data_IF_999026753250
#
_entry.id   IF_999026753250
#
_cell.length_a   1.000
_cell.length_b   1.000
_cell.length_c   1.000
_cell.angle_alpha   90.00
_cell.angle_beta   90.00
_cell.angle_gamma   90.00
#
_symmetry.space_group_name_H-M   'P 1'
#
loop_
_entity.id
_entity.type
_entity.pdbx_description
1 polymer ?
#
# COMPACT_ATOMS: atom_id res chain seq x y z
N UNK A 1 7.93 13.32 -54.01
CA UNK A 1 7.61 13.06 -53.15
C UNK A 1 7.95 11.91 -52.30
N UNK A 2 8.89 12.13 -51.75
CA UNK A 2 9.53 11.07 -51.44
C UNK A 2 8.80 9.82 -50.15
N UNK A 3 9.37 8.58 -50.58
CA UNK A 3 8.41 7.60 -50.18
C UNK A 3 8.49 7.51 -48.36
N UNK A 4 9.72 8.13 -47.83
CA UNK A 4 10.13 8.20 -47.05
C UNK A 4 9.22 9.45 -45.80
N UNK A 5 9.23 10.41 -46.61
CA UNK A 5 8.69 11.36 -46.31
C UNK A 5 7.05 12.06 -46.18
N UNK A 6 6.37 10.64 -46.78
CA UNK A 6 5.21 10.36 -46.85
C UNK A 6 4.69 9.31 -45.91
N UNK A 7 5.61 8.22 -45.42
CA UNK A 7 5.41 7.77 -44.23
C UNK A 7 6.13 8.50 -43.07
N UNK A 8 6.63 9.09 -42.79
CA UNK A 8 6.84 9.87 -41.81
C UNK A 8 5.48 11.26 -41.33
N UNK A 9 4.93 11.70 -41.92
CA UNK A 9 3.86 11.91 -42.09
C UNK A 9 2.56 11.78 -41.98
N UNK A 10 2.41 10.73 -42.38
CA UNK A 10 1.45 9.25 -42.11
C UNK A 10 1.68 9.11 -40.29
N UNK A 11 3.16 8.82 -39.94
CA UNK A 11 2.86 8.85 -38.38
C UNK A 11 3.00 9.44 -37.63
N UNK A 12 3.42 10.99 -38.23
CA UNK A 12 2.91 12.32 -37.43
C UNK A 12 1.34 12.41 -36.72
N UNK A 13 1.19 12.14 -38.42
CA UNK A 13 -0.93 12.48 -38.12
C UNK A 13 -1.66 11.40 -37.13
N UNK A 14 -1.14 9.96 -37.21
CA UNK A 14 -1.82 9.17 -36.44
C UNK A 14 -1.33 9.33 -34.87
N UNK A 15 -0.08 10.15 -34.67
CA UNK A 15 0.18 10.18 -33.50
C UNK A 15 -0.59 11.49 -32.84
N UNK A 16 -0.34 12.31 -33.67
CA UNK A 16 -1.41 13.46 -33.02
C UNK A 16 -3.11 13.07 -33.03
N UNK A 17 -3.41 12.19 -33.38
CA UNK A 17 -4.61 12.21 -33.64
C UNK A 17 -5.24 11.18 -32.68
N UNK A 18 -4.33 10.47 -32.26
CA UNK A 18 -4.31 9.40 -30.75
C UNK A 18 -3.93 10.34 -29.44
N UNK A 19 -3.11 11.30 -29.43
CA UNK A 19 -3.18 11.89 -28.74
C UNK A 19 -4.13 12.89 -28.35
N UNK A 20 -5.01 14.02 -29.29
CA UNK A 20 -6.26 14.68 -29.49
C UNK A 20 -7.11 13.66 -28.57
N UNK A 21 -7.44 12.02 -29.15
CA UNK A 21 -8.23 11.76 -28.23
C UNK A 21 -8.09 11.03 -27.00
N UNK A 22 -7.06 11.08 -26.15
CA UNK A 22 -6.85 10.80 -24.80
C UNK A 22 -7.03 11.92 -24.26
N UNK A 23 -6.69 13.04 -24.76
CA UNK A 23 -6.94 14.51 -23.97
C UNK A 23 -8.31 14.50 -23.76
N UNK A 24 -8.89 14.36 -25.16
CA UNK A 24 -11.01 14.37 -25.23
C UNK A 24 -11.35 13.37 -24.24
N UNK A 25 -10.26 12.17 -23.95
CA UNK A 25 -11.24 11.17 -23.03
C UNK A 25 -10.79 11.14 -21.66
N UNK A 26 -9.50 12.10 -21.49
CA UNK A 26 -9.06 12.57 -19.86
C UNK A 26 -10.47 13.87 -19.65
N UNK A 27 -10.19 14.61 -20.25
CA UNK A 27 -10.94 15.44 -20.17
C UNK A 27 -12.88 15.29 -19.64
N UNK A 28 -13.41 14.32 -20.23
CA UNK A 28 -14.46 13.34 -20.44
C UNK A 28 -14.85 13.17 -18.83
N UNK A 29 -13.20 12.11 -18.51
CA UNK A 29 -13.00 12.26 -16.60
C UNK A 29 -13.44 12.96 -16.26
N UNK A 30 -12.38 14.20 -16.07
CA UNK A 30 -11.94 15.16 -15.16
C UNK A 30 -10.62 15.41 -14.97
N UNK A 31 -10.17 16.49 -14.97
CA UNK A 31 -9.12 16.46 -14.58
C UNK A 31 -8.41 16.47 -13.67
N UNK A 32 -9.05 16.58 -12.94
CA UNK A 32 -8.84 16.73 -10.84
C UNK A 32 -8.97 15.06 -10.49
N UNK A 33 -9.64 13.99 -11.67
CA UNK A 33 -8.71 12.87 -10.83
C UNK A 33 -7.80 12.38 -11.62
N UNK A 34 -6.85 12.92 -13.02
CA UNK A 34 -6.08 12.35 -13.31
C UNK A 34 -4.70 12.61 -12.52
N UNK A 35 -3.76 11.55 -11.80
CA UNK A 35 -2.95 11.87 -10.68
C UNK A 35 -1.45 11.69 -11.57
N UNK A 36 -1.61 11.22 -12.54
CA UNK A 36 0.20 10.85 -13.45
C UNK A 36 -0.73 10.42 -14.67
N UNK A 37 0.78 10.76 -15.86
CA UNK A 37 0.51 10.15 -17.01
C UNK A 37 1.67 10.06 -17.17
N UNK A 38 2.42 9.19 -17.98
CA UNK A 38 3.33 9.10 -18.84
C UNK A 38 3.51 9.78 -19.92
N UNK A 39 4.76 10.17 -20.58
CA UNK A 39 5.02 11.34 -21.10
C UNK A 39 4.77 10.98 -22.83
N UNK A 40 4.23 9.87 -22.95
CA UNK A 40 3.78 9.22 -24.04
C UNK A 40 2.07 8.98 -24.18
N UNK A 41 1.37 9.11 -23.28
CA UNK A 41 0.14 9.06 -22.65
C UNK A 41 -0.28 7.98 -22.92
N UNK A 42 0.47 7.10 -23.04
CA UNK A 42 0.17 5.64 -23.14
C UNK A 42 0.04 5.00 -21.37
N UNK A 43 0.37 5.72 -20.65
CA UNK A 43 0.09 5.04 -19.00
C UNK A 43 -0.80 6.68 -18.46
N UNK A 44 -1.87 6.51 -17.69
CA UNK A 44 -2.44 6.93 -17.41
C UNK A 44 -3.12 6.89 -15.85
N UNK A 45 -3.24 7.28 -14.99
CA UNK A 45 -3.64 7.16 -13.39
C UNK A 45 -4.94 7.65 -13.17
N UNK A 46 -5.64 7.27 -12.83
CA UNK A 46 -6.82 8.21 -12.24
C UNK A 46 -7.58 7.97 -10.75
N UNK A 47 -7.20 9.01 -9.93
CA UNK A 47 -7.80 8.80 -8.46
C UNK A 47 -9.41 8.90 -8.60
N UNK A 48 -9.53 7.34 -7.63
CA UNK A 48 -11.44 7.01 -7.81
C UNK A 48 -11.59 6.98 -6.20
N UNK A 49 -12.58 7.41 -5.41
CA UNK A 49 -12.85 7.45 -4.20
C UNK A 49 -14.15 6.53 -3.98
N UNK A 50 -14.01 5.54 -3.13
CA UNK A 50 -14.94 4.91 -2.69
C UNK A 50 -16.39 5.45 -1.95
N UNK A 51 -18.00 4.55 -1.92
CA UNK A 51 -18.63 5.00 -0.97
C UNK A 51 -18.02 5.53 0.51
N UNK A 52 -17.09 4.81 1.06
CA UNK A 52 -16.41 5.22 2.08
C UNK A 52 -15.55 6.09 2.23
N UNK A 53 -14.85 6.87 0.93
CA UNK A 53 -13.94 8.20 1.01
C UNK A 53 -12.67 7.07 1.01
N UNK A 54 -12.64 5.89 0.87
CA UNK A 54 -11.22 5.10 0.71
C UNK A 54 -10.67 5.61 -0.99
N UNK A 55 -9.74 5.95 -1.03
CA UNK A 55 -8.76 6.48 -2.14
C UNK A 55 -8.32 5.19 -2.90
N UNK A 56 -8.42 4.83 -4.21
CA UNK A 56 -8.06 3.87 -5.28
C UNK A 56 -7.78 4.62 -6.39
N UNK A 57 -6.19 4.13 -6.94
CA UNK A 57 -5.62 4.55 -7.86
C UNK A 57 -5.76 3.49 -9.05
N UNK A 58 -6.84 3.59 -10.09
CA UNK A 58 -6.89 2.83 -11.23
C UNK A 58 -5.76 3.45 -12.39
N UNK A 59 -4.92 2.31 -12.75
CA UNK A 59 -3.69 2.71 -13.37
C UNK A 59 -4.19 2.06 -15.01
N UNK A 60 -4.42 2.84 -16.12
CA UNK A 60 -4.61 2.49 -17.47
C UNK A 60 -3.31 2.31 -18.25
N UNK A 61 -3.26 1.45 -19.23
CA UNK A 61 -2.17 1.55 -19.61
C UNK A 61 -2.27 1.09 -21.53
N UNK A 62 -2.66 1.76 -22.33
CA UNK A 62 -2.61 1.91 -23.46
C UNK A 62 -1.10 1.52 -24.65
N UNK A 63 -2.01 0.36 -25.52
CA UNK A 63 -1.30 0.15 -26.82
C UNK A 63 -1.70 0.88 -27.99
N UNK A 64 -0.44 0.12 -28.94
CA UNK A 64 -0.63 1.09 -30.36
C UNK A 64 -2.12 0.44 -31.07
N UNK A 65 -2.90 -0.64 -30.23
CA UNK A 65 -4.26 -1.21 -31.06
C UNK A 65 -5.11 -0.70 -30.28
N UNK A 66 -5.21 0.59 -29.03
CA UNK A 66 -6.20 1.73 -28.73
C UNK A 66 -6.94 2.40 -29.69
N UNK A 67 -8.36 2.57 -29.91
CA UNK A 67 -9.27 2.03 -29.07
C UNK A 67 -9.86 0.54 -29.33
N UNK A 68 -9.12 0.16 -30.77
CA UNK A 68 -9.66 -1.38 -31.26
C UNK A 68 -9.37 -2.55 -30.25
N UNK A 69 -8.91 -2.61 -29.52
CA UNK A 69 -9.07 -3.43 -28.23
C UNK A 69 -8.54 -2.46 -26.69
N UNK A 70 -9.61 -3.29 -26.03
CA UNK A 70 -9.20 -3.17 -24.34
C UNK A 70 -8.09 -2.59 -23.88
N UNK A 71 -7.96 -1.33 -23.46
CA UNK A 71 -6.60 -0.86 -22.31
C UNK A 71 -6.16 -1.68 -21.70
N UNK A 72 -4.91 -2.27 -20.77
CA UNK A 72 -4.55 -2.54 -19.90
C UNK A 72 -5.17 -2.05 -18.62
N UNK A 73 -5.32 -2.70 -17.48
CA UNK A 73 -5.81 -1.87 -16.14
C UNK A 73 -4.94 -2.98 -15.31
N UNK A 74 -4.23 -1.39 -13.57
CA UNK A 74 -3.98 -2.45 -12.60
C UNK A 74 -4.37 -1.59 -11.47
N UNK A 75 -4.88 -2.12 -10.45
CA UNK A 75 -4.89 -1.15 -9.05
C UNK A 75 -4.80 -1.93 -7.80
N UNK A 76 -4.81 -1.41 -6.39
CA UNK A 76 -4.07 -2.31 -5.54
C UNK A 76 -5.77 -2.73 -5.02
N UNK A 77 -6.36 -3.72 -5.45
CA UNK A 77 -8.31 -4.47 -5.50
C UNK A 77 -7.49 -6.52 -5.47
N UNK A 78 -7.98 -6.67 -4.45
CA UNK A 78 -7.78 -8.26 -4.31
C UNK A 78 -7.91 -9.19 -5.40
N UNK A 79 -8.69 -8.60 -6.51
CA UNK A 79 -9.20 -9.22 -8.00
C UNK A 79 -9.51 -8.13 -8.68
N UNK A 80 -8.96 -8.18 -10.37
CA UNK A 80 -9.77 -7.07 -10.89
C UNK A 80 -10.95 -6.88 -12.03
N UNK A 81 -11.68 -6.31 -12.17
CA UNK A 81 -12.52 -6.50 -12.71
C UNK A 81 -12.99 -7.22 -14.45
N UNK A 82 -13.59 -8.04 -14.82
CA UNK A 82 -14.20 -8.27 -16.22
C UNK A 82 -14.19 -7.35 -17.18
N UNK A 83 -13.25 -6.62 -17.56
CA UNK A 83 -13.31 -5.47 -18.08
C UNK A 83 -14.11 -5.67 -19.68
N UNK A 84 -15.85 -4.81 -19.73
CA UNK A 84 -16.11 -5.08 -21.15
C UNK A 84 -15.92 -4.02 -21.67
N UNK A 85 -15.92 -3.89 -23.09
CA UNK A 85 -15.03 -3.07 -23.75
C UNK A 85 -15.54 -3.48 -25.93
N UNK A 86 -15.84 -2.30 -26.63
CA UNK A 86 -16.19 -2.04 -27.75
C UNK A 86 -15.39 -1.76 -27.91
N UNK A 87 -15.41 -1.16 -29.43
CA UNK A 87 -14.45 -0.32 -30.34
C UNK A 87 -14.95 1.55 -30.15
N UNK A 88 -16.48 1.18 -29.32
CA UNK A 88 -17.08 2.30 -29.28
C UNK A 88 -16.83 2.80 -28.15
N UNK A 89 -16.14 1.71 -26.97
CA UNK A 89 -15.39 2.10 -25.79
C UNK A 89 -14.66 3.09 -25.48
N UNK A 90 -14.63 4.10 -24.21
CA UNK A 90 -13.66 5.57 -23.83
C UNK A 90 -12.87 4.73 -22.36
N UNK A 91 -12.27 6.16 -21.80
CA UNK A 91 -11.47 5.36 -20.96
C UNK A 91 -12.57 5.94 -19.37
N UNK A 92 -13.50 6.75 -19.61
CA UNK A 92 -14.65 6.73 -19.39
C UNK A 92 -15.42 5.59 -18.65
N UNK A 93 -15.52 4.69 -19.94
CA UNK A 93 -16.36 3.31 -19.38
C UNK A 93 -15.26 2.88 -18.52
N UNK A 94 -14.36 2.68 -18.67
CA UNK A 94 -13.38 1.93 -17.74
C UNK A 94 -13.26 2.65 -16.29
N UNK A 95 -13.43 3.63 -16.16
CA UNK A 95 -13.61 4.19 -14.56
C UNK A 95 -14.56 3.99 -13.99
N UNK A 96 -15.90 4.17 -14.76
CA UNK A 96 -17.40 3.31 -14.49
C UNK A 96 -17.41 2.28 -14.11
N UNK A 97 -16.64 1.37 -15.14
CA UNK A 97 -16.51 -0.06 -14.43
C UNK A 97 -16.22 -0.62 -13.18
N UNK A 98 -14.83 0.17 -13.23
CA UNK A 98 -13.84 -0.06 -11.71
C UNK A 98 -14.59 0.96 -10.56
N UNK A 99 -15.56 1.83 -10.54
CA UNK A 99 -16.38 2.49 -9.68
C UNK A 99 -17.37 1.23 -9.11
N UNK A 100 -18.04 0.55 -10.10
CA UNK A 100 -19.00 -0.46 -9.86
C UNK A 100 -18.08 -1.35 -8.69
N UNK A 101 -16.88 -1.58 -9.86
CA UNK A 101 -16.28 -2.83 -9.21
C UNK A 101 -15.73 -2.50 -7.44
N UNK A 102 -15.41 -1.21 -7.15
CA UNK A 102 -14.78 -0.71 -5.75
C UNK A 102 -16.50 -0.72 -4.47
N UNK A 103 -17.45 -0.94 -5.63
CA UNK A 103 -19.02 -0.86 -4.43
C UNK A 103 -18.90 -2.35 -3.90
N UNK A 104 -18.79 -3.28 -5.19
CA UNK A 104 -18.84 -4.51 -4.67
C UNK A 104 -17.59 -5.32 -3.57
N UNK A 105 -16.71 -4.66 -3.58
CA UNK A 105 -15.01 -4.80 -2.76
C UNK A 105 -15.67 -4.44 -0.99
N UNK A 106 -16.93 -3.59 -1.03
CA UNK A 106 -17.16 -2.62 0.35
C UNK A 106 -16.75 -3.33 1.30
N UNK A 107 -17.63 -4.82 1.61
CA UNK A 107 -17.65 -5.83 2.53
C UNK A 107 -16.49 -6.02 2.87
N UNK A 108 -15.89 -6.58 1.48
CA UNK A 108 -15.02 -6.82 2.19
C UNK A 108 -13.21 -6.53 2.70
N UNK A 109 -13.55 -4.94 1.91
CA UNK A 109 -13.16 -4.20 2.82
C UNK A 109 -13.11 -3.32 4.22
N UNK A 110 -14.43 -3.54 4.50
CA UNK A 110 -14.55 -3.12 5.85
C UNK A 110 -14.36 -3.98 6.83
N UNK A 111 -14.66 -5.43 6.19
CA UNK A 111 -13.77 -6.38 7.12
C UNK A 111 -12.41 -6.32 7.16
N UNK A 112 -11.93 -6.39 6.39
CA UNK A 112 -10.03 -6.12 6.48
C UNK A 112 -9.53 -4.91 7.80
N UNK A 113 -10.43 -3.63 7.47
CA UNK A 113 -10.43 -2.72 8.29
C UNK A 113 -10.63 -3.18 9.35
N UNK A 114 -11.76 -4.03 9.52
CA UNK A 114 -12.54 -4.36 11.16
C UNK A 114 -11.09 -5.07 11.51
N UNK A 115 -10.54 -6.18 10.93
CA UNK A 115 -9.50 -7.41 11.52
C UNK A 115 -8.18 -6.26 11.69
N UNK A 116 -7.91 -5.31 11.02
CA UNK A 116 -6.50 -4.20 10.86
C UNK A 116 -6.69 -4.14 12.31
N UNK A 117 -8.25 -3.10 13.07
CA UNK A 117 -8.22 -2.45 14.49
C UNK A 117 -8.54 -3.26 15.13
N UNK A 118 -8.89 -4.36 15.31
CA UNK A 118 -9.70 -4.70 16.24
C UNK A 118 -8.44 -6.02 16.72
N UNK A 119 -7.47 -6.35 15.66
CA UNK A 119 -6.45 -7.49 16.29
C UNK A 119 -5.43 -7.44 16.30
N UNK A 120 -4.35 -7.55 16.88
CA UNK A 120 -2.45 -7.36 16.38
C UNK A 120 -2.61 -8.32 15.41
N UNK A 121 -2.45 -7.41 14.27
CA UNK A 121 -2.13 -8.00 12.93
C UNK A 121 -0.49 -7.26 13.03
N UNK A 122 0.31 -8.65 12.66
CA UNK A 122 1.83 -8.36 12.54
C UNK A 122 2.55 -7.41 11.23
N UNK A 123 1.78 -7.80 10.15
CA UNK A 123 2.00 -7.60 8.84
C UNK A 123 1.54 -5.98 8.16
N UNK A 124 0.92 -5.22 9.24
CA UNK A 124 0.59 -3.54 9.58
C UNK A 124 1.85 -2.87 8.75
N UNK A 125 2.29 -2.90 7.47
CA UNK A 125 2.98 -1.76 6.91
C UNK A 125 2.00 -0.68 6.76
N UNK A 126 1.51 -0.71 6.00
CA UNK A 126 0.16 -0.06 4.96
C UNK A 126 -1.23 -0.59 5.14
N UNK A 127 -2.73 -0.41 4.99
CA UNK A 127 -3.38 -1.27 4.63
C UNK A 127 -2.91 -1.58 2.87
N UNK A 128 -2.46 -2.79 2.40
CA UNK A 128 -2.77 -2.86 0.57
C UNK A 128 -4.11 -3.26 0.56
N UNK A 129 -4.68 -2.90 -0.57
CA UNK A 129 -6.42 -3.23 -0.76
C UNK A 129 -6.79 -4.27 -1.12
N UNK A 130 -5.53 -5.00 -2.41
CA UNK A 130 -5.10 -6.29 -3.19
C UNK A 130 -4.61 -6.93 -1.97
N UNK A 131 -4.44 -7.24 -0.92
CA UNK A 131 -4.29 -8.39 0.34
C UNK A 131 -4.91 -8.80 0.62
N UNK A 132 -5.27 -9.94 0.29
CA UNK A 132 -6.83 -10.78 1.29
C UNK A 132 -6.29 -11.55 2.40
N UNK A 133 -4.92 -11.48 2.82
CA UNK A 133 -4.52 -12.15 4.00
C UNK A 133 -3.95 -11.37 5.34
N UNK A 134 -4.04 -11.73 6.45
CA UNK A 134 -3.64 -10.93 7.48
C UNK A 134 -2.79 -11.70 8.17
N UNK A 135 -1.94 -11.94 9.07
CA UNK A 135 -1.42 -12.37 9.81
C UNK A 135 -1.03 -11.89 11.32
N UNK A 136 -1.73 -12.69 11.93
CA UNK A 136 -2.00 -12.15 13.71
C UNK A 136 -0.83 -13.04 14.07
N UNK A 137 -0.25 -12.41 15.48
CA UNK A 137 -0.06 -13.06 16.84
C UNK A 137 -0.84 -13.42 17.60
N UNK A 138 -0.66 -14.50 18.07
CA UNK A 138 -1.65 -15.27 19.22
C UNK A 138 -0.34 -15.59 20.62
N UNK A 139 0.37 -15.60 20.64
CA UNK A 139 1.49 -15.83 21.31
C UNK A 139 2.75 -15.60 20.88
N UNK A 140 4.15 -15.95 22.16
CA UNK A 140 5.43 -15.58 21.50
C UNK A 140 5.92 -16.82 20.37
N UNK A 141 5.61 -17.94 20.42
CA UNK A 141 5.55 -18.85 19.65
C UNK A 141 4.53 -19.47 18.78
N UNK A 142 3.34 -18.65 18.33
CA UNK A 142 2.28 -18.97 17.50
C UNK A 142 1.82 -17.56 16.64
N UNK A 143 1.95 -18.37 15.51
CA UNK A 143 1.41 -16.65 14.46
C UNK A 143 0.59 -17.64 13.66
N UNK A 144 -0.40 -16.68 12.78
CA UNK A 144 -1.61 -17.30 12.26
C UNK A 144 -1.51 -16.92 10.69
N UNK A 145 -1.73 -17.38 9.47
CA UNK A 145 -2.21 -16.43 8.51
C UNK A 145 -3.36 -16.77 8.45
N UNK A 146 -4.45 -15.83 8.47
CA UNK A 146 -6.05 -16.12 7.73
C UNK A 146 -6.00 -15.22 6.33
N UNK A 147 -6.74 -16.35 5.75
CA UNK A 147 -7.19 -15.81 3.95
C UNK A 147 -8.36 -15.39 3.94
N UNK A 148 -8.89 -14.17 3.66
CA UNK A 148 -10.27 -14.35 3.45
C UNK A 148 -10.78 -14.07 2.11
N UNK A 149 -12.00 -14.75 1.87
CA UNK A 149 -12.34 -14.84 0.78
C UNK A 149 -13.21 -13.05 0.00
N UNK A 150 -12.68 -12.62 -0.47
CA UNK A 150 -12.78 -11.18 -1.35
C UNK A 150 -14.49 -10.82 -1.99
N UNK A 151 -14.96 -12.43 -2.70
CA UNK A 151 -16.46 -12.44 -2.50
C UNK A 151 -17.34 -12.82 -1.95
N UNK A 152 -16.74 -14.16 -0.65
CA UNK A 152 -17.52 -14.31 0.57
C UNK A 152 -16.89 -13.49 2.01
N UNK A 153 -16.73 -12.50 1.80
CA UNK A 153 -15.97 -11.86 3.23
C UNK A 153 -16.15 -12.63 4.22
N UNK A 154 -17.34 -12.81 4.60
CA UNK A 154 -18.28 -13.64 6.20
C UNK A 154 -18.08 -14.51 5.99
N UNK A 155 -17.41 -15.81 4.89
CA UNK A 155 -17.34 -17.05 5.17
C UNK A 155 -16.41 -17.42 6.23
N UNK A 156 -16.30 -18.62 6.23
CA UNK A 156 -15.10 -19.49 7.21
C UNK A 156 -13.56 -19.22 6.49
N UNK A 157 -12.94 -18.24 6.66
CA UNK A 157 -11.72 -18.12 6.32
C UNK A 157 -11.18 -19.33 6.05
N UNK A 158 -9.48 -19.36 5.38
CA UNK A 158 -8.83 -20.46 5.52
C UNK A 158 -7.98 -19.82 6.65
N UNK A 159 -7.29 -20.87 7.21
CA UNK A 159 -6.19 -20.78 8.06
C UNK A 159 -5.44 -21.52 8.43
N UNK A 160 -3.91 -20.94 8.49
CA UNK A 160 -2.52 -21.36 8.08
C UNK A 160 -2.15 -20.85 9.72
N UNK A 161 -1.62 -21.93 10.49
CA UNK A 161 -0.82 -21.75 11.72
C UNK A 161 0.44 -21.97 11.71
N UNK A 162 1.31 -21.29 12.18
CA UNK A 162 2.69 -20.99 11.95
C UNK A 162 3.23 -21.07 13.13
N UNK A 163 4.34 -21.71 13.93
CA UNK A 163 5.20 -21.65 15.48
C UNK A 163 5.37 -23.06 15.68
N UNK A 164 5.71 -23.25 17.14
CA UNK A 164 5.78 -24.45 17.64
C UNK A 164 5.04 -26.10 17.33
N UNK A 165 5.32 -26.95 17.18
CA UNK A 165 4.29 -28.24 16.66
C UNK A 165 3.23 -28.62 17.82
N UNK A 166 3.63 -28.22 18.89
CA UNK A 166 2.68 -28.33 19.87
C UNK A 166 0.98 -27.38 20.04
N UNK A 167 1.41 -26.23 20.23
CA UNK A 167 0.31 -25.33 20.15
C UNK A 167 -0.08 -25.01 18.65
N UNK A 168 0.31 -25.04 17.59
CA UNK A 168 0.07 -25.27 16.10
C UNK A 168 -1.06 -26.21 16.01
N UNK A 169 -0.54 -27.70 16.46
CA UNK A 169 -1.47 -28.71 16.36
C UNK A 169 -2.98 -28.32 17.06
N UNK A 170 -2.37 -28.01 18.30
CA UNK A 170 -3.66 -28.01 19.46
C UNK A 170 -4.87 -26.88 18.79
N UNK A 171 -4.21 -25.48 17.93
CA UNK A 171 -5.15 -24.58 17.11
C UNK A 171 -5.81 -25.37 15.92
N UNK A 172 -5.28 -26.34 15.24
CA UNK A 172 -5.74 -26.63 14.11
C UNK A 172 -6.93 -28.01 14.64
N UNK A 173 -6.42 -28.29 16.20
CA UNK A 173 -7.55 -29.34 16.18
C UNK A 173 -8.88 -28.05 16.93
N UNK A 174 -8.59 -27.51 17.53
CA UNK A 174 -9.65 -26.62 17.77
C UNK A 174 -10.57 -26.01 16.60
N UNK A 175 -10.07 -25.61 15.45
CA UNK A 175 -10.00 -24.89 14.55
C UNK A 175 -11.07 -26.35 13.51
N UNK A 176 -10.29 -27.17 13.25
CA UNK A 176 -11.63 -28.32 13.14
C UNK A 176 -12.47 -29.19 13.49
N UNK A 177 -12.40 -28.81 14.77
CA UNK A 177 -13.62 -29.11 15.55
C UNK A 177 -14.83 -28.12 15.67
N UNK A 178 -14.28 -26.92 15.70
CA UNK A 178 -15.50 -25.53 16.22
C UNK A 178 -15.66 -24.89 14.97
N UNK A 179 -15.21 -25.32 13.64
CA UNK A 179 -15.35 -24.35 12.37
C UNK A 179 -16.61 -24.37 12.09
N UNK A 180 -17.61 -25.32 12.16
CA UNK A 180 -18.91 -25.69 11.94
C UNK A 180 -19.46 -24.49 12.59
N UNK A 181 -19.02 -23.92 13.44
CA UNK A 181 -20.11 -22.79 14.45
C UNK A 181 -19.69 -21.56 14.07
N UNK A 182 -19.13 -21.41 12.80
CA UNK A 182 -18.80 -19.74 12.30
C UNK A 182 -20.18 -19.56 12.22
N UNK A 183 -20.23 -18.48 12.01
CA UNK A 183 -21.88 -17.53 11.91
C UNK A 183 -21.23 -15.86 11.05
N UNK A 184 -21.84 -16.43 10.01
CA UNK A 184 -21.89 -15.00 9.37
C UNK A 184 -22.22 -13.76 9.75
N UNK A 185 -23.32 -13.84 10.31
CA UNK A 185 -23.84 -12.55 11.48
C UNK A 185 -23.03 -12.05 12.39
N UNK A 186 -22.20 -12.87 12.72
CA UNK A 186 -21.28 -12.69 13.96
C UNK A 186 -20.08 -11.92 13.81
N UNK A 187 -19.60 -10.65 14.71
CA UNK A 187 -18.54 -9.90 14.41
C UNK A 187 -17.06 -11.14 14.00
N UNK A 188 -16.25 -10.76 13.36
CA UNK A 188 -15.04 -11.56 12.65
C UNK A 188 -14.42 -11.66 13.95
N UNK A 189 -13.84 -10.97 14.83
CA UNK A 189 -12.97 -11.54 16.17
C UNK A 189 -13.63 -12.45 17.07
N UNK A 190 -14.96 -12.35 17.18
CA UNK A 190 -16.07 -12.83 18.36
C UNK A 190 -15.76 -14.14 17.52
N UNK A 191 -16.01 -14.45 16.32
CA UNK A 191 -16.34 -15.96 15.58
C UNK A 191 -14.91 -16.69 15.74
N UNK A 192 -13.72 -15.95 15.13
CA UNK A 192 -12.42 -16.30 15.12
C UNK A 192 -11.98 -16.70 17.46
N UNK A 193 -12.65 -15.47 17.74
CA UNK A 193 -12.06 -16.21 18.89
C UNK A 193 -12.57 -17.89 19.64
N UNK A 194 -14.02 -17.60 19.02
CA UNK A 194 -14.74 -18.93 19.61
C UNK A 194 -14.46 -20.13 19.39
N UNK A 195 -13.94 -20.36 17.42
CA UNK A 195 -13.56 -21.05 16.98
C UNK A 195 -12.47 -21.73 17.43
N UNK A 196 -11.17 -20.59 17.63
CA UNK A 196 -10.26 -20.75 18.11
C UNK A 196 -10.44 -21.13 19.71
N UNK A 197 -11.04 -21.17 20.75
CA UNK A 197 -11.26 -21.07 22.08
C UNK A 197 -10.04 -20.29 22.74
N UNK A 198 -9.73 -18.74 22.08
CA UNK A 198 -8.12 -18.16 22.68
C UNK A 198 -9.31 -17.15 22.97
N UNK A 199 -8.38 -15.90 23.43
CA UNK A 199 -8.61 -14.65 24.04
C UNK A 199 -7.97 -13.92 22.92
N UNK A 200 -8.79 -13.21 21.98
CA UNK A 200 -8.23 -12.49 21.33
C UNK A 200 -7.92 -11.30 21.75
N UNK A 201 -6.44 -10.74 21.63
CA UNK A 201 -6.16 -9.19 22.12
C UNK A 201 -6.23 -7.85 21.02
N UNK A 202 -7.02 -6.91 21.16
CA UNK A 202 -6.67 -6.18 20.41
C UNK A 202 -5.45 -5.11 20.64
N UNK A 203 -5.08 -4.28 19.65
CA UNK A 203 -3.82 -3.38 19.84
C UNK A 203 -4.08 -2.64 21.23
N UNK A 204 -5.34 -2.66 22.16
CA UNK A 204 -5.39 -1.73 23.41
C UNK A 204 -4.57 -2.64 24.62
N UNK A 205 -4.69 -3.98 24.68
CA UNK A 205 -4.41 -4.78 25.41
C UNK A 205 -3.22 -5.55 25.92
N UNK A 206 -1.62 -5.09 24.72
CA UNK A 206 -0.53 -5.14 25.33
C UNK A 206 -0.11 -3.60 26.17
N UNK A 207 0.62 -4.01 27.18
CA UNK A 207 0.98 -3.22 28.14
C UNK A 207 2.45 -2.34 26.84
N UNK A 208 2.55 -1.10 26.56
CA UNK A 208 3.36 -0.56 25.58
C UNK A 208 4.70 -0.75 25.98
N UNK A 209 5.34 -2.01 25.57
CA UNK A 209 6.67 -2.14 25.87
C UNK A 209 7.23 -1.95 24.68
N UNK A 210 7.42 -0.63 24.75
CA UNK A 210 8.16 0.57 24.05
C UNK A 210 7.92 1.74 23.16
N UNK A 211 8.47 3.04 24.13
CA UNK A 211 7.70 4.28 23.39
C UNK A 211 7.87 4.21 21.71
N UNK A 212 6.99 3.70 21.21
CA UNK A 212 7.49 3.56 19.53
C UNK A 212 7.91 5.24 19.48
N UNK A 213 9.27 5.31 18.89
CA UNK A 213 10.20 6.82 19.02
C UNK A 213 9.59 7.09 17.40
N UNK A 214 8.80 8.32 17.90
CA UNK A 214 8.87 8.90 16.67
C UNK A 214 9.83 9.70 16.06
N UNK A 215 10.93 9.85 14.83
CA UNK A 215 11.27 10.78 14.28
C UNK A 215 11.54 12.37 15.20
N UNK A 216 12.47 12.87 15.28
CA UNK A 216 12.75 13.93 16.33
C UNK A 216 12.76 15.59 15.56
N UNK A 217 12.17 14.87 14.14
CA UNK A 217 12.36 16.60 12.82
C UNK A 217 11.05 16.05 12.35
N UNK A 218 11.01 15.19 11.58
CA UNK A 218 9.04 14.94 11.25
C UNK A 218 7.94 14.81 12.07
N UNK A 219 8.19 14.24 13.24
CA UNK A 219 7.35 14.11 13.94
C UNK A 219 6.45 12.55 13.27
N UNK A 220 6.83 11.83 12.53
CA UNK A 220 6.47 10.67 12.07
C UNK A 220 7.13 9.63 12.33
N UNK A 221 6.50 8.46 12.65
CA UNK A 221 6.86 7.20 13.24
C UNK A 221 7.57 6.62 12.17
N UNK A 222 7.07 6.52 10.64
CA UNK A 222 7.38 5.91 9.29
C UNK A 222 7.21 7.38 8.34
N UNK A 223 8.14 6.92 7.20
CA UNK A 223 8.39 7.55 6.18
C UNK A 223 7.31 7.84 5.39
N UNK A 224 6.94 8.61 4.30
CA UNK A 224 5.60 8.78 3.35
C UNK A 224 6.28 7.34 2.29
N UNK A 225 4.97 6.82 2.09
CA UNK A 225 5.19 6.06 0.65
C UNK A 225 5.42 6.93 -0.53
N UNK A 226 6.71 6.93 -0.78
CA UNK A 226 7.07 8.01 -2.17
C UNK A 226 8.32 6.69 -3.06
N UNK A 227 7.99 6.97 -4.43
CA UNK A 227 9.40 5.83 -5.12
C UNK A 227 10.43 7.31 -5.26
N UNK A 228 10.32 8.43 -4.81
CA UNK A 228 11.47 9.48 -5.00
C UNK A 228 12.65 8.86 -3.71
N UNK A 229 11.66 8.47 -2.45
CA UNK A 229 12.48 7.48 -1.45
C UNK A 229 12.97 6.04 -1.29
N UNK A 230 12.72 5.59 -2.66
CA UNK A 230 13.06 4.42 -2.92
C UNK A 230 13.03 3.33 -1.80
N UNK A 231 14.16 2.66 -0.99
CA UNK A 231 14.47 1.96 -0.29
C UNK A 231 14.02 2.39 1.40
N UNK A 232 14.05 3.71 1.41
CA UNK A 232 13.72 4.27 2.54
C UNK A 232 11.83 4.79 2.54
N UNK A 233 11.28 4.68 1.65
CA UNK A 233 9.70 4.59 1.82
C UNK A 233 9.38 3.85 2.65
N UNK A 234 8.66 4.27 3.34
CA UNK A 234 7.70 3.44 4.61
C UNK A 234 8.63 3.08 6.07
N UNK A 235 10.02 3.61 5.41
CA UNK A 235 10.67 3.25 6.72
C UNK A 235 10.70 3.80 8.34
N UNK A 236 10.81 3.10 9.21
CA UNK A 236 10.87 3.65 10.63
C UNK A 236 11.82 4.58 10.83
N UNK A 237 12.62 5.46 11.65
CA UNK A 237 13.40 5.84 12.26
C UNK A 237 14.69 4.57 12.60
N UNK A 238 15.93 4.59 11.84
CA UNK A 238 17.17 4.30 11.70
C UNK A 238 18.31 4.68 12.46
N UNK A 239 18.21 5.63 12.93
CA UNK A 239 19.20 6.99 13.77
C UNK A 239 19.43 7.26 14.87
N UNK A 240 19.86 6.68 15.79
CA UNK A 240 19.67 7.42 17.16
C UNK A 240 20.82 8.16 17.48
N UNK A 241 20.28 9.42 18.60
CA UNK A 241 21.84 10.07 19.22
C UNK A 241 22.39 9.08 20.54
N UNK A 242 23.42 9.32 20.22
CA UNK A 242 24.57 8.28 21.25
C UNK A 242 24.34 9.14 22.37
N UNK A 243 24.32 10.29 22.76
CA UNK A 243 24.01 11.14 24.24
C UNK A 243 22.96 10.32 24.87
N UNK A 244 22.77 9.16 25.63
CA UNK A 244 22.13 8.38 27.01
C UNK A 244 21.14 9.36 27.35
N UNK A 245 21.53 10.87 27.93
CA UNK A 245 21.10 11.59 28.21
C UNK A 245 19.80 11.95 27.24
N UNK A 246 19.86 11.63 25.70
CA UNK A 246 19.08 12.41 24.73
C UNK A 246 18.07 11.26 24.07
N UNK A 247 18.86 10.45 23.65
CA UNK A 247 18.54 9.17 23.21
C UNK A 247 17.22 9.27 22.09
N UNK A 248 17.63 11.20 20.99
CA UNK A 248 16.38 11.21 20.41
C UNK A 248 16.56 10.20 18.93
N UNK A 249 15.44 9.54 18.19
CA UNK A 249 15.31 8.53 17.13
C UNK A 249 15.34 9.94 16.08
N UNK A 250 15.86 9.11 14.60
CA UNK A 250 15.31 9.81 13.38
C UNK A 250 15.33 9.23 12.66
N UNK A 251 14.95 9.40 11.12
CA UNK A 251 15.23 8.96 10.17
C UNK A 251 16.21 9.15 9.43
N UNK A 252 17.05 8.70 9.02
CA UNK A 252 17.94 9.02 7.96
C UNK A 252 18.22 9.90 7.12
N UNK A 253 17.08 9.69 6.30
CA UNK A 253 16.66 10.99 4.92
C UNK A 253 16.83 12.00 5.95
N UNK A 254 15.98 12.42 7.09
CA UNK A 254 15.16 13.71 8.11
C UNK A 254 16.58 14.29 8.84
N UNK A 255 17.11 13.50 9.16
CA UNK A 255 18.83 13.54 9.92
C UNK A 255 19.80 14.30 8.62
N UNK A 256 19.49 13.48 7.60
CA UNK A 256 20.58 13.87 6.23
C UNK A 256 20.21 15.20 5.87
N UNK A 257 19.13 15.79 5.35
CA UNK A 257 18.16 16.91 4.83
C UNK A 257 18.44 18.00 5.90
N UNK A 258 18.52 17.80 7.18
CA UNK A 258 18.90 18.53 8.22
C UNK A 258 20.33 18.72 8.66
N UNK A 259 21.07 17.64 8.32
CA UNK A 259 22.39 18.01 8.42
C UNK A 259 23.28 18.70 7.18
N UNK A 260 22.46 18.29 6.11
CA UNK A 260 23.29 19.19 5.04
C UNK A 260 22.46 20.82 5.21
N UNK A 261 21.66 21.20 5.50
CA UNK A 261 21.22 22.49 5.84
C UNK A 261 21.99 23.67 6.77
N UNK A 262 22.80 22.62 7.29
CA UNK A 262 23.61 23.51 8.14
C UNK A 262 25.02 23.90 7.53
N UNK A 263 25.59 24.63 8.14
CA UNK A 263 27.16 25.03 7.43
C UNK A 263 28.02 24.46 7.78
N UNK A 264 28.09 23.96 8.88
CA UNK A 264 29.44 23.70 9.97
C UNK A 264 29.36 22.03 9.68
N UNK A 265 28.46 21.63 9.23
CA UNK A 265 28.65 20.30 8.92
C UNK A 265 29.50 19.54 8.28
N UNK A 266 30.30 18.64 8.45
CA UNK A 266 31.67 18.04 7.48
C UNK A 266 31.08 16.61 6.32
N UNK A 267 31.03 16.51 5.69
CA UNK A 267 31.16 15.53 5.07
C UNK A 267 32.30 15.00 4.60
N UNK A 268 32.68 13.46 5.52
CA UNK A 268 33.99 12.95 5.46
C UNK A 268 33.15 11.43 4.10
N UNK A 269 33.72 10.83 3.12
CA UNK A 269 33.33 9.83 2.08
C UNK A 269 32.13 9.59 2.42
N UNK A 270 31.09 8.93 2.54
CA UNK A 270 29.73 8.51 2.21
C UNK A 270 29.13 8.60 4.34
N UNK A 271 29.91 9.73 5.31
CA UNK A 271 29.52 10.23 6.37
C UNK A 271 29.09 11.75 5.98
N UNK A 272 28.46 12.12 7.31
CA UNK A 272 27.98 13.08 7.94
C UNK A 272 28.30 13.74 8.54
N UNK A 273 28.94 14.44 9.70
CA UNK A 273 29.65 14.94 11.09
C UNK A 273 28.69 16.20 11.17
N UNK A 274 27.69 16.05 12.47
CA UNK A 274 27.54 17.68 12.78
C UNK A 274 26.48 17.07 14.40
N UNK A 275 25.94 18.05 14.35
CA UNK A 275 25.21 18.17 15.80
C UNK A 275 24.22 17.42 16.24
N UNK A 276 23.62 17.22 16.81
CA UNK A 276 22.61 16.16 17.23
C UNK A 276 21.56 17.54 17.24
N UNK A 277 19.82 17.70 16.57
CA UNK A 277 19.31 18.54 17.05
C UNK A 277 18.60 18.79 18.16
N UNK A 278 18.94 18.46 18.76
CA UNK A 278 18.19 18.18 20.05
C UNK A 278 19.42 18.54 21.32
N UNK A 279 20.18 17.79 21.53
CA UNK A 279 21.17 17.80 22.76
C UNK A 279 22.41 18.77 21.88
N UNK A 280 22.81 18.99 20.94
CA UNK A 280 23.63 19.51 20.47
C UNK A 280 25.05 19.00 20.01
N UNK A 281 25.17 17.21 21.10
CA UNK A 281 26.15 16.58 20.66
C UNK A 281 26.54 16.30 19.53
N UNK A 282 27.68 15.44 18.99
CA UNK A 282 28.62 15.41 17.76
C UNK A 282 27.31 14.11 17.62
N UNK A 283 26.86 13.86 16.29
CA UNK A 283 26.39 12.79 15.51
C UNK A 283 27.39 12.79 14.46
N UNK A 284 26.91 11.29 13.43
CA UNK A 284 27.11 10.95 12.81
C UNK A 284 26.50 10.28 11.92
N UNK A 285 26.37 10.65 10.66
CA UNK A 285 25.18 9.91 9.32
C UNK A 285 25.74 9.41 8.36
N UNK A 286 25.66 7.65 8.28
CA UNK A 286 26.10 7.16 6.87
C UNK A 286 24.94 7.36 5.78
N UNK A 287 25.60 8.14 4.84
CA UNK A 287 24.44 8.48 3.67
C UNK A 287 24.91 6.89 2.83
N UNK A 288 23.67 6.36 2.26
CA UNK A 288 23.86 5.39 1.17
C UNK A 288 23.18 6.18 -0.38
N UNK A 289 24.86 6.59 -0.76
CA UNK A 289 24.69 7.51 -1.78
C UNK A 289 24.18 6.15 -3.08
N UNK A 290 22.97 6.39 -3.45
CA UNK A 290 22.50 5.79 -4.89
C UNK A 290 23.18 6.81 -6.07
N UNK A 291 23.89 5.52 -6.83
CA UNK A 291 23.85 6.19 -8.60
C UNK A 291 22.51 5.86 -9.07
#
# INVERSE_FOLDING_TARGET
>A
MDYAEQKRCQELAKSSSFYRRIYSEVEEIGWEHLVRFGEDLRLLSFRVMDKKGRVHILQITLDGTYPNHPPSVSADVPYLFNMKWSINSRLKDVVQQFQKHLEKLQDFWNLMDDIDHSLLVSDLRYPQRALSHRQLNISNDCNFVLSIDANDPTSLPDCRFLGSDSEAERLRTMWRRNCKNWMRDKPFSENLAQVLDIQLHGPSSIPKTDPQTECGICYAQYLPIDDELGAKSGSGTDCTCENNSCSRAFHSVCLEDWLRSITTTRQSFDVLFGNCPYCSDPIALKINTRK
#
